data_IF_503507499299
#
_entry.id   IF_503507499299
#
_cell.length_a   1.000
_cell.length_b   1.000
_cell.length_c   1.000
_cell.angle_alpha   90.00
_cell.angle_beta   90.00
_cell.angle_gamma   90.00
#
_symmetry.space_group_name_H-M   'P 1'
#
loop_
_entity.id
_entity.type
_entity.pdbx_description
1 polymer ?
#
# COMPACT_ATOMS: atom_id res chain seq x y z
N UNK A 1 -15.24 54.38 -8.92
CA UNK A 1 -13.80 53.87 -9.93
C UNK A 1 -13.60 52.68 -9.33
N UNK A 2 -14.71 51.53 -10.52
CA UNK A 2 -13.95 50.69 -9.42
C UNK A 2 -12.63 50.32 -10.32
N UNK A 3 -11.85 49.14 -8.97
CA UNK A 3 -10.35 48.46 -9.32
C UNK A 3 -10.68 47.28 -8.99
N UNK A 4 -11.04 46.66 -10.70
CA UNK A 4 -10.50 45.29 -10.93
C UNK A 4 -9.33 45.42 -10.91
N UNK A 5 -9.12 44.38 -9.92
CA UNK A 5 -7.29 43.64 -9.80
C UNK A 5 -7.60 41.91 -9.90
N UNK A 6 -8.17 41.41 -11.57
CA UNK A 6 -8.24 39.95 -11.57
C UNK A 6 -6.72 39.93 -11.94
N UNK A 7 -5.96 39.42 -10.69
CA UNK A 7 -4.73 38.94 -10.60
C UNK A 7 -5.14 37.38 -10.95
N UNK A 8 -5.04 36.90 -12.16
CA UNK A 8 -4.92 35.50 -12.69
C UNK A 8 -3.33 35.08 -12.83
N UNK A 9 -3.15 33.73 -11.59
CA UNK A 9 -1.91 33.68 -11.57
C UNK A 9 -2.00 32.72 -12.48
N UNK A 10 -1.41 32.10 -13.35
CA UNK A 10 -1.22 30.71 -13.94
C UNK A 10 -0.24 30.30 -13.20
N UNK A 11 -1.29 29.10 -12.28
CA UNK A 11 0.08 27.99 -12.13
C UNK A 11 0.89 27.13 -12.99
N UNK A 12 1.90 27.80 -12.76
CA UNK A 12 2.87 26.68 -13.49
C UNK A 12 2.62 25.34 -12.42
N UNK A 13 2.33 24.41 -13.39
CA UNK A 13 2.07 22.84 -12.76
C UNK A 13 3.61 22.29 -12.37
N UNK A 14 4.37 23.06 -11.17
CA UNK A 14 5.39 21.64 -10.75
C UNK A 14 4.40 20.17 -9.94
N UNK A 15 5.34 19.66 -10.70
CA UNK A 15 4.86 17.85 -10.17
C UNK A 15 4.43 17.89 -8.64
N UNK A 16 3.88 18.76 -7.68
CA UNK A 16 3.72 18.48 -6.47
C UNK A 16 3.32 17.10 -5.97
N UNK A 17 4.02 16.61 -5.32
CA UNK A 17 3.99 15.28 -4.94
C UNK A 17 3.66 14.87 -3.86
N UNK A 18 2.05 14.77 -3.53
CA UNK A 18 1.59 15.26 -2.51
C UNK A 18 0.41 14.04 -2.63
N UNK A 19 -0.41 13.45 -1.53
CA UNK A 19 -1.24 12.24 -1.43
C UNK A 19 -2.46 12.21 -2.75
N UNK A 20 -2.92 13.41 -2.76
CA UNK A 20 -3.75 13.30 -3.81
C UNK A 20 -2.93 13.59 -5.32
N UNK A 21 -2.38 13.63 -5.09
CA UNK A 21 -1.61 12.54 -6.55
C UNK A 21 -1.88 11.66 -6.94
N UNK A 22 -1.70 10.78 -6.18
CA UNK A 22 -1.79 9.34 -6.40
C UNK A 22 -3.45 8.65 -6.47
N UNK A 23 -4.30 9.83 -5.36
CA UNK A 23 -5.48 9.07 -5.24
C UNK A 23 -6.63 9.14 -6.32
N UNK A 24 -7.24 7.79 -6.11
CA UNK A 24 -8.54 7.30 -6.98
C UNK A 24 -9.20 8.64 -7.15
N UNK A 25 -9.35 9.41 -6.34
CA UNK A 25 -10.34 10.39 -6.48
C UNK A 25 -9.83 11.90 -6.99
N UNK A 26 -8.68 11.66 -7.75
CA UNK A 26 -7.47 12.76 -7.91
C UNK A 26 -8.17 14.06 -8.44
N UNK A 27 -8.83 13.89 -9.84
CA UNK A 27 -9.40 14.77 -10.67
C UNK A 27 -10.86 15.63 -10.28
N UNK A 28 -11.46 14.80 -9.73
CA UNK A 28 -12.74 15.16 -8.55
C UNK A 28 -12.79 16.06 -7.36
N UNK A 29 -11.75 15.63 -6.58
CA UNK A 29 -11.47 15.61 -5.14
C UNK A 29 -11.30 17.49 -5.05
N UNK A 30 -12.14 17.48 -3.75
CA UNK A 30 -12.30 19.29 -3.17
C UNK A 30 -11.05 19.63 -2.75
N UNK A 31 -10.14 18.28 -2.13
CA UNK A 31 -9.49 19.21 -1.27
C UNK A 31 -8.54 19.63 -1.96
N UNK A 32 -8.45 18.65 -3.22
CA UNK A 32 -7.00 19.25 -4.61
C UNK A 32 -7.79 20.29 -4.96
N UNK A 33 -8.55 20.80 -5.39
CA UNK A 33 -8.68 22.01 -6.13
C UNK A 33 -8.97 23.06 -5.14
N UNK A 34 -9.11 23.09 -4.32
CA UNK A 34 -9.48 24.45 -2.67
C UNK A 34 -8.29 24.75 -2.44
N UNK A 35 -7.15 23.97 -2.16
CA UNK A 35 -6.24 24.18 -1.20
C UNK A 35 -5.04 24.96 -2.24
N UNK A 36 -4.23 25.86 -1.51
CA UNK A 36 -2.94 26.48 -2.04
C UNK A 36 -1.98 25.57 -1.86
N UNK A 37 -1.71 24.77 -2.28
CA UNK A 37 -0.30 24.05 -2.02
C UNK A 37 -0.66 22.60 -1.90
N UNK A 38 0.48 21.96 -1.15
CA UNK A 38 0.56 20.27 -1.38
C UNK A 38 -0.66 19.64 -0.04
N UNK A 39 -1.37 18.54 -0.57
CA UNK A 39 -1.84 17.92 1.06
C UNK A 39 -1.50 16.45 0.81
N UNK A 40 -1.12 17.08 2.36
CA UNK A 40 -0.05 15.86 3.37
C UNK A 40 -1.06 14.89 3.75
N UNK A 41 -2.18 15.49 4.34
CA UNK A 41 -3.27 14.67 4.92
C UNK A 41 -4.22 14.95 4.57
N UNK A 42 -5.23 13.60 3.79
CA UNK A 42 -6.63 13.81 3.47
C UNK A 42 -7.34 12.70 3.63
N UNK A 43 -8.36 13.19 4.44
CA UNK A 43 -9.33 11.62 5.41
C UNK A 43 -10.01 11.08 4.38
N UNK A 44 -10.18 12.20 3.22
CA UNK A 44 -10.41 10.87 1.91
C UNK A 44 -9.79 10.63 0.44
N UNK A 45 -8.77 10.18 1.38
CA UNK A 45 -7.71 9.89 0.51
C UNK A 45 -8.23 8.43 0.20
N UNK A 46 -7.82 7.81 -1.44
CA UNK A 46 -8.31 5.94 -1.11
C UNK A 46 -7.11 6.12 -2.79
N UNK A 47 -6.29 4.73 -2.24
CA UNK A 47 -5.63 4.51 -3.13
C UNK A 47 -5.88 2.69 -3.35
N UNK A 48 -7.18 2.57 -2.84
CA UNK A 48 -7.30 1.00 -3.14
C UNK A 48 -7.69 0.55 -4.64
N UNK A 49 -7.06 -0.57 -4.92
CA UNK A 49 -6.70 -1.21 -5.98
C UNK A 49 -7.03 -2.87 -5.58
N UNK A 50 -8.22 -3.06 -6.59
CA UNK A 50 -8.88 -4.52 -6.30
C UNK A 50 -7.90 -5.53 -6.63
N UNK A 51 -7.49 -6.42 -5.82
CA UNK A 51 -6.63 -7.77 -6.06
C UNK A 51 -7.47 -8.14 -7.54
N UNK A 52 -6.98 -8.51 -8.20
CA UNK A 52 -7.49 -9.27 -9.53
C UNK A 52 -6.87 -10.55 -9.34
N UNK A 53 -7.98 -11.65 -9.47
CA UNK A 53 -7.91 -13.00 -9.11
C UNK A 53 -6.93 -13.10 -10.49
N UNK A 54 -5.52 -12.94 -10.57
CA UNK A 54 -4.73 -13.22 -11.13
C UNK A 54 -4.08 -15.34 -10.61
N UNK A 55 -4.80 -15.80 -11.75
CA UNK A 55 -4.18 -17.40 -11.44
C UNK A 55 -2.83 -17.09 -11.06
N UNK A 56 -2.66 -17.85 -10.29
CA UNK A 56 -1.10 -17.78 -9.58
C UNK A 56 -0.24 -19.16 -10.57
N UNK A 57 0.06 -18.66 -11.43
CA UNK A 57 1.58 -18.98 -12.49
C UNK A 57 2.33 -18.26 -11.63
N UNK A 58 3.25 -19.09 -10.65
CA UNK A 58 4.45 -18.85 -10.13
C UNK A 58 5.53 -17.90 -11.32
N UNK A 59 5.30 -16.40 -10.98
CA UNK A 59 6.49 -15.53 -11.87
C UNK A 59 6.47 -14.76 -11.17
N UNK A 60 7.40 -14.62 -10.34
CA UNK A 60 8.29 -13.36 -9.49
C UNK A 60 7.83 -12.21 -8.76
N UNK A 61 7.56 -12.33 -7.16
CA UNK A 61 7.91 -11.45 -6.47
C UNK A 61 9.13 -11.55 -5.90
N UNK A 62 10.17 -10.74 -6.64
CA UNK A 62 11.31 -11.05 -6.03
C UNK A 62 11.33 -10.27 -4.61
N UNK A 63 11.70 -10.72 -3.46
CA UNK A 63 11.89 -9.68 -2.10
C UNK A 63 13.18 -9.21 -2.30
N UNK A 64 12.76 -7.72 -1.32
CA UNK A 64 13.82 -6.92 -1.60
C UNK A 64 15.15 -7.51 -0.67
N UNK A 65 16.20 -7.55 -1.19
CA UNK A 65 17.79 -8.38 -0.92
C UNK A 65 17.98 -8.55 0.63
N UNK A 66 17.36 -8.80 1.60
CA UNK A 66 17.73 -9.59 2.84
C UNK A 66 18.84 -10.30 2.35
N UNK A 67 20.06 -9.98 3.48
CA UNK A 67 21.47 -10.05 3.94
C UNK A 67 21.47 -11.87 4.53
N UNK A 68 20.92 -12.59 3.97
CA UNK A 68 21.06 -13.68 4.51
C UNK A 68 22.21 -14.53 4.47
N UNK A 69 22.89 -14.27 5.71
CA UNK A 69 24.14 -15.63 5.77
C UNK A 69 23.67 -16.59 5.87
N UNK A 70 24.84 -17.91 5.52
CA UNK A 70 24.99 -19.25 4.72
C UNK A 70 24.66 -19.87 6.27
N UNK A 71 23.26 -20.57 6.18
CA UNK A 71 23.12 -21.53 7.47
C UNK A 71 21.83 -21.83 7.13
N UNK A 72 21.31 -23.26 6.95
CA UNK A 72 19.94 -24.16 7.48
C UNK A 72 18.67 -23.99 6.82
N UNK A 73 18.41 -24.93 6.21
CA UNK A 73 17.89 -26.38 5.69
C UNK A 73 16.45 -25.00 5.22
N UNK A 74 16.30 -24.80 4.03
CA UNK A 74 14.87 -24.21 3.56
C UNK A 74 13.57 -25.26 3.84
N UNK A 75 13.07 -24.96 4.90
CA UNK A 75 11.92 -25.49 4.98
C UNK A 75 11.12 -24.13 3.76
N UNK A 76 10.47 -24.70 2.85
CA UNK A 76 9.57 -23.59 2.24
C UNK A 76 8.41 -22.51 3.17
N UNK A 77 9.36 -22.18 3.31
CA UNK A 77 8.10 -20.91 4.14
C UNK A 77 7.41 -19.81 3.52
N UNK A 78 8.12 -19.81 1.94
CA UNK A 78 6.97 -19.23 0.99
C UNK A 78 5.33 -19.67 1.11
N UNK A 79 5.06 -20.86 1.75
CA UNK A 79 3.70 -20.92 1.70
C UNK A 79 2.88 -19.88 2.97
N UNK A 80 3.61 -19.76 3.99
CA UNK A 80 2.79 -19.39 5.21
C UNK A 80 3.43 -17.66 5.33
N UNK A 81 2.17 -16.92 5.76
CA UNK A 81 2.66 -15.48 5.59
C UNK A 81 1.36 -14.77 6.76
N UNK A 82 2.19 -13.62 6.91
CA UNK A 82 1.54 -12.95 8.23
C UNK A 82 2.22 -13.76 9.45
N UNK A 83 1.76 -13.67 10.77
CA UNK A 83 2.26 -14.23 11.96
C UNK A 83 2.60 -15.63 11.48
N UNK A 84 1.92 -16.16 10.62
CA UNK A 84 2.17 -17.68 10.29
C UNK A 84 3.52 -18.06 10.03
N UNK A 85 4.73 -17.28 9.59
CA UNK A 85 5.87 -17.36 9.10
C UNK A 85 6.97 -18.17 10.09
N UNK A 86 6.91 -17.27 11.58
CA UNK A 86 7.48 -17.71 12.76
C UNK A 86 6.89 -18.52 13.89
N UNK A 87 5.32 -18.86 13.60
CA UNK A 87 4.35 -19.55 14.67
C UNK A 87 5.10 -21.16 14.65
N UNK A 88 5.10 -21.57 15.87
CA UNK A 88 5.83 -22.66 16.11
C UNK A 88 4.58 -24.03 15.45
N UNK A 89 3.49 -23.92 15.68
CA UNK A 89 2.43 -24.77 14.81
C UNK A 89 1.99 -24.52 13.80
N UNK A 90 2.45 -23.94 12.90
CA UNK A 90 2.28 -23.46 11.96
C UNK A 90 1.40 -24.52 10.63
N UNK A 91 2.60 -25.74 11.01
CA UNK A 91 1.73 -26.85 10.09
C UNK A 91 0.72 -27.56 10.19
N UNK A 92 0.05 -27.27 11.06
CA UNK A 92 -1.15 -28.07 12.12
C UNK A 92 -2.24 -27.05 11.99
N UNK A 93 -2.13 -25.24 12.11
CA UNK A 93 -2.64 -24.44 12.46
C UNK A 93 -3.43 -24.19 11.38
N UNK A 94 -4.73 -24.66 11.57
CA UNK A 94 -6.12 -24.38 10.84
C UNK A 94 -5.93 -22.94 10.32
N UNK A 95 -5.74 -21.47 11.17
CA UNK A 95 -5.29 -20.26 10.98
C UNK A 95 -4.03 -20.39 9.24
N UNK A 96 -3.42 -21.32 8.92
CA UNK A 96 -1.75 -20.65 8.67
C UNK A 96 -1.75 -20.73 6.85
N UNK A 97 -3.38 -21.06 6.32
CA UNK A 97 -3.31 -21.05 5.44
C UNK A 97 -4.57 -19.90 4.53
N UNK A 98 -4.72 -19.10 5.63
CA UNK A 98 -5.47 -18.04 5.21
C UNK A 98 -4.70 -16.99 3.69
N UNK A 99 -5.82 -16.59 2.85
CA UNK A 99 -4.98 -16.19 1.11
C UNK A 99 -3.93 -14.82 2.02
N UNK A 100 -4.41 -13.64 2.63
CA UNK A 100 -3.96 -12.87 3.15
C UNK A 100 -2.89 -13.08 4.05
N UNK A 101 -2.61 -14.09 4.69
CA UNK A 101 -2.09 -14.53 5.81
C UNK A 101 -2.78 -13.84 7.06
N UNK A 102 -2.34 -13.89 8.37
CA UNK A 102 -3.00 -13.37 9.91
C UNK A 102 -2.40 -12.41 10.46
N UNK A 103 -2.69 -11.38 10.84
CA UNK A 103 -2.06 -10.33 12.15
C UNK A 103 -2.60 -10.10 13.35
N UNK A 104 -3.10 -10.84 13.59
CA UNK A 104 -3.79 -10.90 14.82
C UNK A 104 -4.48 -12.41 15.14
N UNK A 105 -4.13 -13.47 16.06
CA UNK A 105 -4.13 -14.48 16.07
C UNK A 105 -4.16 -15.39 17.85
N UNK A 106 -5.56 -15.95 17.98
CA UNK A 106 -5.48 -16.18 19.59
C UNK A 106 -4.51 -17.35 19.69
N UNK A 107 -4.48 -17.88 18.97
CA UNK A 107 -3.40 -19.41 18.87
C UNK A 107 -1.93 -18.96 18.78
N UNK A 108 -1.78 -18.19 18.47
CA UNK A 108 -0.29 -17.55 18.33
C UNK A 108 0.24 -18.47 19.43
N UNK A 109 1.72 -18.81 19.36
CA UNK A 109 2.59 -19.59 20.29
C UNK A 109 3.79 -19.57 19.29
#
# INVERSE_FOLDING_TARGET
MIQDDSISKTKNKEDVNDICSTCNHGELCVSKKTRQGPVWFCEEFDDYVPVKEQDVNEAGFLPAQSRVGPGTRENDTSQFKGLCINCESRFTCSNSRTQGGIWHCEEYC
#
